data_IF_310835876380
#
_entry.id   IF_310835876380
#
_cell.length_a   1.000
_cell.length_b   1.000
_cell.length_c   1.000
_cell.angle_alpha   90.00
_cell.angle_beta   90.00
_cell.angle_gamma   90.00
#
_symmetry.space_group_name_H-M   'P 1'
#
loop_
_entity.id
_entity.type
_entity.pdbx_description
1 polymer ?
#
# COMPACT_ATOMS: atom_id res chain seq x y z
N UNK A 1 -5.10 75.42 -102.66
CA UNK A 1 -6.55 75.52 -102.63
C UNK A 1 -7.07 74.79 -101.54
N UNK A 2 -7.78 75.86 -100.53
CA UNK A 2 -8.70 75.91 -99.56
C UNK A 2 -9.35 74.20 -99.46
N UNK A 3 -9.80 74.10 -98.14
CA UNK A 3 -10.91 74.92 -97.17
C UNK A 3 -10.48 74.46 -96.41
N UNK A 4 -10.92 74.78 -94.91
CA UNK A 4 -11.92 74.94 -93.73
C UNK A 4 -12.29 73.34 -92.98
N UNK A 5 -11.72 73.44 -92.32
CA UNK A 5 -12.17 73.48 -90.90
C UNK A 5 -13.65 72.93 -90.11
N UNK A 6 -13.78 71.97 -88.92
CA UNK A 6 -14.93 72.27 -88.19
C UNK A 6 -14.29 71.37 -87.03
N UNK A 7 -14.07 72.23 -85.94
CA UNK A 7 -13.94 71.90 -84.79
C UNK A 7 -15.24 71.10 -84.01
N UNK A 8 -15.01 70.02 -83.67
CA UNK A 8 -16.35 69.20 -82.76
C UNK A 8 -15.21 69.56 -81.08
N UNK A 9 -16.23 70.46 -79.90
CA UNK A 9 -16.07 70.27 -78.72
C UNK A 9 -16.74 68.51 -78.29
N UNK A 10 -15.46 68.06 -77.83
CA UNK A 10 -16.12 66.72 -77.06
C UNK A 10 -15.98 67.06 -75.64
N UNK A 11 -17.19 67.29 -74.70
CA UNK A 11 -17.04 66.96 -73.56
C UNK A 11 -17.10 66.10 -72.80
N UNK A 12 -15.83 65.74 -72.10
CA UNK A 12 -15.34 64.61 -71.72
C UNK A 12 -16.00 64.47 -70.22
N UNK A 13 -16.86 63.47 -69.74
CA UNK A 13 -17.03 63.31 -68.74
C UNK A 13 -16.35 62.05 -67.89
N UNK A 14 -15.57 62.94 -66.77
CA UNK A 14 -14.63 62.37 -65.53
C UNK A 14 -15.23 61.18 -64.98
N UNK A 15 -15.57 60.08 -65.00
CA UNK A 15 -16.01 59.26 -64.00
C UNK A 15 -14.63 59.02 -63.03
N UNK A 16 -15.01 59.30 -61.81
CA UNK A 16 -14.33 59.56 -60.95
C UNK A 16 -14.48 58.06 -60.31
N UNK A 17 -13.35 56.87 -60.26
CA UNK A 17 -13.43 55.62 -59.49
C UNK A 17 -13.49 56.05 -58.03
N UNK A 18 -14.48 55.86 -57.46
CA UNK A 18 -14.56 55.83 -56.23
C UNK A 18 -13.90 54.13 -55.65
N UNK A 19 -12.62 54.24 -54.88
CA UNK A 19 -12.28 53.39 -54.77
C UNK A 19 -12.73 52.60 -53.73
N UNK A 20 -13.22 51.36 -53.56
CA UNK A 20 -13.73 51.16 -52.53
C UNK A 20 -12.78 50.43 -51.25
N UNK A 21 -12.52 51.14 -50.62
CA UNK A 21 -11.95 50.61 -49.15
C UNK A 21 -12.72 49.50 -48.57
N UNK A 22 -12.62 48.10 -49.01
CA UNK A 22 -13.31 46.86 -48.15
C UNK A 22 -12.59 46.78 -47.02
N UNK A 23 -13.44 47.88 -46.18
CA UNK A 23 -13.01 47.53 -44.83
C UNK A 23 -12.76 45.73 -44.19
N UNK A 24 -11.45 45.96 -44.26
CA UNK A 24 -10.82 44.60 -43.09
C UNK A 24 -11.78 44.45 -41.93
N UNK A 25 -12.67 43.65 -42.28
CA UNK A 25 -13.40 42.61 -41.11
C UNK A 25 -12.48 42.46 -40.44
N UNK A 26 -12.11 42.54 -38.99
CA UNK A 26 -11.21 42.35 -37.74
C UNK A 26 -11.47 40.53 -38.02
N UNK A 27 -10.34 40.04 -38.34
CA UNK A 27 -10.01 38.77 -38.16
C UNK A 27 -10.50 38.41 -36.78
N UNK A 28 -11.34 37.33 -36.25
CA UNK A 28 -11.95 37.31 -35.21
C UNK A 28 -10.64 36.55 -34.66
N UNK A 29 -9.76 36.90 -34.11
CA UNK A 29 -8.00 36.74 -33.82
C UNK A 29 -8.73 35.01 -33.01
N UNK A 30 -7.82 34.03 -33.53
CA UNK A 30 -8.10 32.30 -33.22
C UNK A 30 -8.14 32.65 -32.01
N UNK A 31 -9.01 31.83 -30.75
CA UNK A 31 -8.99 31.66 -29.50
C UNK A 31 -7.30 30.95 -29.29
N UNK A 32 -6.55 31.79 -28.48
CA UNK A 32 -5.49 30.97 -28.09
C UNK A 32 -5.85 30.20 -27.25
N UNK A 33 -5.01 28.90 -27.92
CA UNK A 33 -5.52 27.19 -27.12
C UNK A 33 -5.39 27.98 -25.29
N UNK A 34 -6.75 27.90 -25.17
CA UNK A 34 -6.62 27.43 -23.87
C UNK A 34 -5.65 26.35 -22.83
N UNK A 35 -4.82 26.37 -22.37
CA UNK A 35 -4.02 25.27 -21.49
C UNK A 35 -4.89 24.43 -20.83
N UNK A 36 -4.82 23.28 -21.20
CA UNK A 36 -5.82 22.50 -20.29
C UNK A 36 -5.65 22.81 -19.06
N UNK A 37 -6.52 23.12 -18.42
CA UNK A 37 -6.85 22.59 -17.15
C UNK A 37 -6.93 21.81 -16.60
N UNK A 38 -6.07 21.90 -15.05
CA UNK A 38 -5.70 20.43 -13.92
C UNK A 38 -7.48 20.27 -13.87
N UNK A 39 -8.37 20.39 -14.34
CA UNK A 39 -10.08 20.31 -13.55
C UNK A 39 -10.45 19.31 -14.55
N UNK A 40 -11.10 18.09 -13.91
CA UNK A 40 -11.64 17.08 -14.42
C UNK A 40 -11.50 15.88 -14.20
N UNK A 41 -11.54 14.54 -14.62
CA UNK A 41 -12.41 13.30 -14.08
C UNK A 41 -10.60 13.27 -14.50
N UNK A 42 -10.39 12.24 -14.47
CA UNK A 42 -8.86 11.09 -14.51
C UNK A 42 -9.17 9.68 -14.33
N UNK A 43 -8.35 8.42 -15.23
CA UNK A 43 -8.39 7.36 -14.74
C UNK A 43 -7.14 7.07 -15.35
N UNK A 44 -6.52 6.01 -14.33
CA UNK A 44 -5.00 5.46 -14.66
C UNK A 44 -4.73 3.90 -14.09
N UNK A 45 -3.52 3.74 -14.54
CA UNK A 45 -2.70 2.79 -14.38
C UNK A 45 -1.19 2.43 -13.47
N UNK A 46 -1.19 2.07 -12.35
CA UNK A 46 0.12 2.40 -11.82
C UNK A 46 0.54 1.49 -11.25
N UNK A 47 1.87 0.77 -10.75
CA UNK A 47 2.76 0.25 -10.16
C UNK A 47 4.17 0.57 -9.61
N UNK A 48 4.41 -0.85 -8.67
CA UNK A 48 5.24 -0.08 -7.51
C UNK A 48 6.06 -1.53 -6.49
N UNK A 49 6.60 -0.41 -5.85
CA UNK A 49 6.61 -1.63 -4.47
C UNK A 49 6.31 -1.40 -3.16
N UNK A 50 6.23 -2.17 -2.77
CA UNK A 50 5.57 -2.10 -0.89
C UNK A 50 6.99 -2.76 -0.23
N UNK A 51 6.95 -1.87 1.38
CA UNK A 51 8.21 -2.84 2.06
C UNK A 51 7.01 -1.89 3.50
N UNK A 52 7.87 -2.62 4.41
CA UNK A 52 7.52 -3.01 5.80
C UNK A 52 8.54 -3.58 6.58
N UNK A 53 9.11 -3.18 8.11
CA UNK A 53 9.65 -3.61 9.14
C UNK A 53 8.11 -4.52 10.07
N UNK A 54 8.43 -5.81 10.41
CA UNK A 54 7.73 -6.40 11.19
C UNK A 54 8.27 -6.85 12.76
N UNK A 55 7.73 -6.70 13.50
CA UNK A 55 7.82 -7.74 14.80
C UNK A 55 6.93 -8.37 15.25
N UNK A 56 7.28 -9.44 15.51
CA UNK A 56 6.10 -10.42 16.08
C UNK A 56 6.30 -10.71 17.22
N UNK A 57 5.33 -10.51 18.20
CA UNK A 57 5.20 -10.55 19.52
C UNK A 57 4.43 -11.84 20.13
N UNK A 58 4.81 -12.61 21.11
CA UNK A 58 3.87 -13.91 21.10
C UNK A 58 3.64 -13.66 23.00
N UNK A 59 2.87 -13.97 23.16
CA UNK A 59 1.55 -14.15 24.45
C UNK A 59 1.10 -15.40 24.52
N UNK A 60 1.43 -16.28 25.88
CA UNK A 60 0.57 -17.48 25.90
C UNK A 60 -0.98 -17.34 26.75
N UNK A 61 -1.81 -17.66 26.32
CA UNK A 61 -3.23 -17.43 26.47
C UNK A 61 -3.49 -18.36 27.74
N UNK A 62 -2.61 -19.27 27.77
CA UNK A 62 -3.16 -20.14 29.42
C UNK A 62 -1.47 -20.21 30.38
N UNK A 63 -1.34 -20.63 31.15
CA UNK A 63 -0.33 -20.48 32.47
C UNK A 63 1.01 -21.31 31.75
N UNK A 64 0.28 -22.22 31.49
CA UNK A 64 1.73 -23.18 30.78
C UNK A 64 2.32 -23.07 29.89
N UNK A 65 1.17 -22.53 28.64
CA UNK A 65 2.42 -21.82 27.35
C UNK A 65 2.73 -20.39 27.18
N UNK A 66 2.35 -19.87 28.68
CA UNK A 66 2.82 -18.40 29.07
C UNK A 66 4.15 -18.68 29.74
N UNK A 67 4.30 -19.19 30.30
CA UNK A 67 5.92 -20.23 30.99
C UNK A 67 6.25 -20.69 29.97
N UNK A 68 5.93 -21.45 29.20
CA UNK A 68 6.94 -21.80 28.07
C UNK A 68 7.57 -21.01 26.76
N UNK A 69 6.51 -19.83 26.94
CA UNK A 69 7.05 -18.64 26.39
C UNK A 69 7.63 -17.45 26.89
N UNK A 70 8.29 -17.32 27.79
CA UNK A 70 8.72 -17.05 28.85
C UNK A 70 10.04 -17.43 29.61
N UNK A 71 10.11 -18.49 29.15
CA UNK A 71 11.00 -19.35 29.84
C UNK A 71 11.43 -19.31 31.22
N UNK A 72 9.81 -18.80 31.70
CA UNK A 72 9.56 -18.23 33.31
C UNK A 72 10.67 -19.41 34.09
N UNK A 73 11.72 -19.46 35.31
CA UNK A 73 12.19 -20.23 36.13
C UNK A 73 11.24 -20.60 37.17
N UNK A 74 10.38 -20.23 37.14
CA UNK A 74 9.53 -21.51 38.01
C UNK A 74 9.75 -22.76 37.33
N UNK A 75 10.11 -22.84 36.14
CA UNK A 75 10.57 -24.36 35.74
C UNK A 75 11.99 -24.78 35.84
N UNK A 76 12.65 -23.53 36.15
CA UNK A 76 13.85 -24.18 36.79
C UNK A 76 14.80 -24.72 35.85
N UNK A 77 14.49 -24.59 34.18
CA UNK A 77 15.21 -25.56 33.51
C UNK A 77 16.39 -24.41 32.62
N UNK A 78 17.27 -25.35 32.65
CA UNK A 78 18.49 -24.57 33.28
C UNK A 78 18.80 -24.36 31.55
N UNK A 79 19.31 -23.28 31.26
CA UNK A 79 19.67 -22.50 30.21
C UNK A 79 18.26 -22.72 28.78
N UNK A 80 17.80 -22.41 29.73
CA UNK A 80 15.94 -22.09 28.82
C UNK A 80 15.94 -20.82 28.26
N UNK A 81 15.70 -20.29 27.19
CA UNK A 81 15.68 -18.91 26.53
C UNK A 81 14.44 -18.53 26.40
N UNK A 82 14.26 -17.63 26.73
CA UNK A 82 12.35 -17.09 26.00
C UNK A 82 11.76 -17.25 25.06
N UNK A 83 10.91 -16.88 24.18
CA UNK A 83 10.63 -17.01 22.54
C UNK A 83 10.76 -15.20 22.27
N UNK A 84 11.91 -14.95 21.84
CA UNK A 84 12.55 -13.38 21.72
C UNK A 84 10.98 -13.07 20.99
N UNK A 85 10.79 -11.71 20.65
CA UNK A 85 10.59 -11.03 19.60
C UNK A 85 11.30 -11.20 18.53
N UNK A 86 10.73 -11.84 17.12
CA UNK A 86 11.75 -11.29 16.12
C UNK A 86 11.25 -10.63 15.07
N UNK A 87 12.28 -10.11 14.05
CA UNK A 87 12.04 -9.33 12.89
C UNK A 87 12.05 -9.40 11.96
N UNK A 88 11.27 -9.36 10.79
CA UNK A 88 11.28 -9.82 9.39
C UNK A 88 10.90 -8.61 8.55
N UNK A 89 11.49 -8.43 7.41
CA UNK A 89 11.07 -7.59 6.03
C UNK A 89 10.94 -7.95 5.56
N UNK A 90 9.42 -7.61 5.19
CA UNK A 90 8.37 -8.29 4.29
C UNK A 90 8.56 -6.84 3.03
N UNK A 91 8.23 -7.44 2.11
CA UNK A 91 8.37 -6.26 0.64
C UNK A 91 7.34 -7.33 -0.05
N UNK A 92 7.45 -6.27 -1.59
CA UNK A 92 6.25 -7.13 -2.53
C UNK A 92 6.16 -5.93 -3.84
N UNK A 93 5.61 -6.55 -5.01
CA UNK A 93 5.41 -5.50 -5.92
C UNK A 93 4.05 -5.46 -5.43
N UNK A 94 3.46 -4.11 -6.11
CA UNK A 94 1.94 -3.77 -6.24
C UNK A 94 1.57 -3.30 -7.28
N UNK A 95 0.41 -3.44 -8.02
CA UNK A 95 -0.25 -2.88 -9.32
C UNK A 95 -1.64 -2.78 -8.91
N UNK A 96 -1.78 -1.75 -9.88
CA UNK A 96 -3.56 -1.51 -10.03
C UNK A 96 -4.17 -0.51 -10.83
N UNK A 97 -4.84 0.28 -10.38
CA UNK A 97 -5.71 0.78 -11.18
C UNK A 97 -6.03 2.53 -10.07
N UNK A 98 -5.94 3.23 -10.39
CA UNK A 98 -6.66 4.36 -10.05
C UNK A 98 -8.21 5.51 -10.80
N UNK A 99 -8.69 6.30 -10.29
CA UNK A 99 -9.84 6.90 -10.30
C UNK A 99 -9.73 8.47 -9.75
N UNK A 100 -9.80 9.80 -9.91
CA UNK A 100 -9.77 10.62 -9.75
C UNK A 100 -10.64 11.88 -9.99
N UNK A 101 -10.81 12.53 -9.51
CA UNK A 101 -11.39 14.28 -10.00
C UNK A 101 -10.85 15.51 -9.06
N UNK A 102 -10.27 16.14 -10.05
CA UNK A 102 -9.48 17.42 -9.74
C UNK A 102 -10.29 18.29 -9.86
N UNK A 103 -10.15 19.61 -8.89
CA UNK A 103 -10.54 21.28 -8.97
C UNK A 103 -9.25 22.00 -8.89
N UNK A 104 -9.34 22.63 -9.74
CA UNK A 104 -8.21 23.47 -9.74
C UNK A 104 -9.11 24.87 -9.35
N UNK A 105 -8.82 25.33 -8.20
CA UNK A 105 -9.32 26.24 -7.20
C UNK A 105 -9.22 27.70 -7.24
N UNK A 106 -7.47 27.73 -7.88
CA UNK A 106 -6.94 29.04 -8.47
C UNK A 106 -6.19 28.38 -9.80
N UNK A 107 -4.78 29.36 -9.98
CA UNK A 107 -3.87 29.61 -11.10
C UNK A 107 -3.08 28.33 -10.54
N UNK A 108 -2.50 28.58 -9.11
CA UNK A 108 -1.60 27.63 -8.37
C UNK A 108 -2.15 26.77 -7.28
N UNK A 109 -3.51 26.29 -7.25
CA UNK A 109 -3.72 25.33 -5.98
C UNK A 109 -4.97 23.89 -6.71
N UNK A 110 -5.14 23.47 -6.50
CA UNK A 110 -6.13 22.39 -6.82
C UNK A 110 -6.22 21.57 -5.25
N UNK A 111 -7.74 21.07 -5.43
CA UNK A 111 -7.94 20.01 -4.51
C UNK A 111 -8.54 18.98 -5.50
N UNK A 112 -8.64 17.80 -5.11
CA UNK A 112 -9.10 16.42 -5.39
C UNK A 112 -9.49 15.40 -4.55
N UNK A 113 -10.53 14.34 -5.34
CA UNK A 113 -10.48 13.10 -4.68
C UNK A 113 -10.09 11.76 -5.32
N UNK A 114 -9.21 10.83 -4.83
CA UNK A 114 -8.86 10.01 -5.19
C UNK A 114 -9.02 8.33 -5.05
N UNK A 115 -9.19 7.36 -5.68
CA UNK A 115 -9.41 6.52 -5.07
C UNK A 115 -8.59 5.39 -5.87
N UNK A 116 -8.39 4.37 -5.46
CA UNK A 116 -7.28 3.27 -6.08
C UNK A 116 -7.88 1.87 -5.13
N UNK A 117 -7.33 1.03 -6.38
CA UNK A 117 -7.73 -0.92 -5.97
C UNK A 117 -6.39 -1.16 -6.76
N UNK A 118 -5.34 -1.67 -5.85
CA UNK A 118 -3.92 -2.33 -6.27
C UNK A 118 -4.13 -3.99 -5.50
N UNK A 119 -3.34 -5.08 -6.31
CA UNK A 119 -3.25 -5.92 -6.24
C UNK A 119 -1.67 -6.40 -5.74
N UNK A 120 -1.34 -7.25 -5.08
CA UNK A 120 -0.13 -7.21 -4.20
C UNK A 120 -0.04 -6.30 -3.24
N UNK A 121 0.84 -6.50 -2.18
CA UNK A 121 1.70 -5.75 -1.10
C UNK A 121 2.91 -6.62 -0.51
N UNK A 122 3.40 -6.01 0.55
CA UNK A 122 4.38 -6.49 1.15
C UNK A 122 3.89 -8.03 2.20
N UNK A 123 5.02 -9.18 1.47
CA UNK A 123 4.89 -10.39 2.23
C UNK A 123 5.88 -10.58 2.91
N UNK A 124 6.13 -10.99 3.95
CA UNK A 124 7.28 -11.57 4.22
C UNK A 124 7.61 -12.70 5.69
N UNK A 125 8.14 -13.15 5.63
CA UNK A 125 8.24 -14.18 7.22
C UNK A 125 9.02 -14.58 7.86
N UNK A 126 9.12 -14.73 9.09
CA UNK A 126 10.51 -14.86 10.28
C UNK A 126 9.91 -16.05 10.48
N UNK A 127 11.01 -16.61 11.17
CA UNK A 127 11.36 -17.45 12.30
C UNK A 127 12.11 -16.82 12.98
N UNK A 128 12.07 -17.88 14.46
CA UNK A 128 12.93 -17.59 15.67
C UNK A 128 12.90 -18.64 16.19
N UNK A 129 14.45 -19.56 16.31
CA UNK A 129 14.54 -20.95 17.17
C UNK A 129 15.60 -20.48 18.41
N UNK A 130 14.74 -20.68 19.68
CA UNK A 130 15.60 -20.55 21.02
C UNK A 130 15.74 -22.08 21.61
N UNK A 131 16.77 -22.06 22.34
CA UNK A 131 16.60 -23.49 23.74
C UNK A 131 15.61 -23.56 24.69
N UNK A 132 14.52 -24.47 24.50
CA UNK A 132 13.53 -24.69 25.74
C UNK A 132 14.78 -25.27 27.08
N UNK A 133 15.37 -25.85 26.70
CA UNK A 133 16.35 -26.79 27.47
C UNK A 133 17.61 -27.28 26.86
N UNK A 134 18.76 -26.52 27.54
CA UNK A 134 20.45 -27.25 27.62
C UNK A 134 20.96 -27.83 28.40
N UNK A 135 20.60 -28.59 28.83
CA UNK A 135 21.46 -29.86 29.55
C UNK A 135 21.97 -30.98 28.67
N UNK A 136 22.98 -30.91 28.83
CA UNK A 136 23.74 -31.89 28.21
C UNK A 136 23.87 -33.31 28.56
N UNK A 137 23.70 -33.84 27.96
CA UNK A 137 23.12 -33.90 26.30
C UNK A 137 22.25 -33.73 25.65
N UNK A 138 21.41 -33.31 26.62
CA UNK A 138 19.78 -32.84 25.92
C UNK A 138 19.67 -31.52 25.66
N UNK A 139 19.57 -31.01 24.13
CA UNK A 139 19.18 -30.03 23.84
C UNK A 139 17.79 -30.20 23.29
N UNK A 140 16.59 -29.18 23.42
CA UNK A 140 15.37 -29.18 23.30
C UNK A 140 15.25 -27.41 22.17
N UNK A 141 15.76 -27.39 21.07
CA UNK A 141 15.30 -26.31 20.26
C UNK A 141 13.69 -26.16 20.42
N UNK A 142 13.56 -25.10 19.91
CA UNK A 142 12.32 -24.46 20.13
C UNK A 142 11.98 -23.65 18.73
N UNK A 143 11.15 -23.69 18.01
CA UNK A 143 11.03 -22.71 16.58
C UNK A 143 9.65 -22.43 16.45
N UNK A 144 9.67 -20.72 16.31
CA UNK A 144 8.20 -20.39 16.26
C UNK A 144 8.64 -19.63 14.57
N UNK A 145 7.38 -19.94 13.94
CA UNK A 145 7.40 -19.52 12.62
C UNK A 145 6.23 -18.63 12.06
N UNK A 146 6.19 -17.16 11.81
CA UNK A 146 5.02 -16.57 11.48
C UNK A 146 5.16 -16.01 10.32
N UNK A 147 4.17 -15.76 9.43
CA UNK A 147 3.86 -14.87 7.68
C UNK A 147 2.86 -14.28 8.05
N UNK A 148 2.86 -13.03 7.13
CA UNK A 148 2.07 -12.14 6.70
C UNK A 148 2.50 -11.20 5.51
N UNK A 149 1.11 -11.26 4.99
CA UNK A 149 0.71 -10.97 3.36
C UNK A 149 -0.46 -10.07 3.42
N UNK A 150 0.25 -8.59 2.41
CA UNK A 150 -1.26 -8.28 2.13
C UNK A 150 -1.39 -8.41 0.69
N UNK A 151 -2.95 -8.95 0.30
CA UNK A 151 -3.29 -9.78 -1.07
C UNK A 151 -3.85 -8.57 -1.98
N UNK A 152 -4.40 -7.65 -1.67
CA UNK A 152 -5.06 -6.19 -2.49
C UNK A 152 -5.03 -5.43 -1.06
N UNK A 153 -5.27 -4.01 -1.90
CA UNK A 153 -5.45 -3.33 -0.85
C UNK A 153 -5.82 -1.91 -1.81
N UNK A 154 -6.39 -1.17 -1.14
CA UNK A 154 -7.11 0.11 -1.78
C UNK A 154 -7.08 1.25 -1.18
N UNK A 155 -7.54 2.38 -1.83
CA UNK A 155 -7.62 3.79 -0.35
C UNK A 155 -8.39 4.49 -1.41
N UNK A 156 -9.37 5.49 -0.55
CA UNK A 156 -10.02 7.08 -1.14
C UNK A 156 -9.58 8.13 0.09
N UNK A 157 -8.72 8.92 -0.68
CA UNK A 157 -7.73 10.21 -0.59
C UNK A 157 -8.67 11.11 -0.88
N UNK A 158 -8.36 12.63 0.06
CA UNK A 158 -8.67 14.03 -0.12
C UNK A 158 -7.11 14.01 -0.68
N UNK A 159 -6.72 14.83 -1.90
CA UNK A 159 -5.85 15.64 -2.27
C UNK A 159 -5.70 17.23 -2.25
N UNK A 160 -4.45 17.57 -1.98
CA UNK A 160 -4.26 18.87 -1.83
C UNK A 160 -2.95 19.25 -2.86
N UNK A 161 -2.80 19.82 -3.80
CA UNK A 161 -1.95 20.34 -4.83
C UNK A 161 -1.84 21.40 -5.20
N UNK A 162 -0.32 22.06 -5.27
CA UNK A 162 0.42 23.11 -5.71
C UNK A 162 0.96 23.16 -7.24
N UNK A 163 0.55 23.90 -8.12
CA UNK A 163 0.93 23.42 -9.55
C UNK A 163 2.44 24.29 -9.61
N UNK A 164 3.50 23.63 -9.62
CA UNK A 164 4.86 24.09 -9.35
C UNK A 164 5.31 25.00 -10.84
N UNK A 165 4.60 24.29 -11.89
CA UNK A 165 4.64 24.88 -13.49
C UNK A 165 3.03 24.51 -13.60
N UNK A 166 2.88 25.30 -15.20
CA UNK A 166 1.62 24.81 -15.49
C UNK A 166 1.55 23.02 -15.99
N UNK A 167 2.61 22.44 -16.47
CA UNK A 167 2.31 21.29 -16.48
C UNK A 167 3.08 20.27 -15.12
N UNK A 168 3.44 20.79 -14.04
CA UNK A 168 3.74 20.02 -13.01
C UNK A 168 3.32 20.21 -11.65
N UNK A 169 2.48 19.10 -11.25
CA UNK A 169 1.67 19.36 -9.73
C UNK A 169 2.43 18.77 -8.63
N UNK A 170 2.76 19.25 -7.56
CA UNK A 170 2.92 18.82 -6.91
C UNK A 170 1.93 18.70 -5.48
N UNK A 171 1.96 17.17 -4.59
CA UNK A 171 0.55 16.85 -4.07
C UNK A 171 0.70 16.46 -3.02
N UNK A 172 -0.01 16.98 -2.01
CA UNK A 172 -0.19 15.47 -0.50
C UNK A 172 -1.39 15.10 -0.91
N UNK A 173 -1.65 13.80 -0.06
CA UNK A 173 -2.78 13.30 0.25
C UNK A 173 -3.44 12.47 1.28
N UNK A 174 -4.16 12.35 2.14
CA UNK A 174 -4.52 11.48 2.81
C UNK A 174 -6.12 10.91 2.50
N UNK A 175 -6.12 9.92 3.51
CA UNK A 175 -7.39 9.32 4.13
C UNK A 175 -7.51 8.43 4.23
N UNK A 176 -8.96 7.00 3.99
CA UNK A 176 -9.03 6.34 4.69
C UNK A 176 -8.41 4.91 3.44
N UNK A 177 -8.00 3.58 4.35
CA UNK A 177 -7.30 2.56 3.28
C UNK A 177 -7.79 1.12 3.91
N UNK A 178 -8.21 0.19 3.50
CA UNK A 178 -8.56 -0.83 3.29
C UNK A 178 -7.37 -2.04 2.37
N UNK A 179 -8.22 -3.46 2.71
CA UNK A 179 -7.09 -4.12 2.29
C UNK A 179 -7.11 -5.69 3.20
N UNK A 180 -7.00 -6.34 2.27
CA UNK A 180 -6.65 -8.12 2.54
C UNK A 180 -5.91 -8.39 3.10
N UNK A 181 -5.68 -9.13 5.00
CA UNK A 181 -4.59 -9.22 4.94
C UNK A 181 -4.55 -10.96 5.85
N UNK A 182 -3.13 -11.80 5.63
CA UNK A 182 -3.54 -13.15 5.78
C UNK A 182 -2.01 -13.04 6.43
N UNK A 183 -2.57 -13.63 7.86
CA UNK A 183 -1.23 -14.06 8.90
C UNK A 183 -0.95 -15.62 9.14
N UNK A 184 0.13 -16.02 9.50
CA UNK A 184 -0.27 -17.60 9.81
C UNK A 184 0.67 -17.49 10.97
N UNK A 185 0.50 -18.15 12.15
CA UNK A 185 1.70 -18.63 13.35
C UNK A 185 1.92 -20.51 13.57
N UNK A 186 3.23 -20.77 13.82
CA UNK A 186 3.33 -22.20 13.52
C UNK A 186 4.40 -21.97 14.97
N UNK A 187 4.31 -23.40 15.97
CA UNK A 187 5.38 -23.16 17.02
C UNK A 187 5.43 -24.98 16.62
N UNK A 188 7.03 -25.17 17.12
CA UNK A 188 7.07 -26.41 17.05
C UNK A 188 8.75 -26.96 17.54
N UNK A 189 8.69 -27.81 18.27
CA UNK A 189 10.29 -28.53 18.23
C UNK A 189 10.75 -29.22 17.24
N UNK A 190 12.40 -28.12 17.30
CA UNK A 190 13.14 -28.90 16.24
C UNK A 190 14.10 -29.92 16.91
N UNK A 191 13.86 -31.16 17.84
CA UNK A 191 14.99 -31.79 18.52
C UNK A 191 15.13 -32.95 17.87
N UNK A 192 16.53 -33.37 17.70
CA UNK A 192 16.89 -34.89 17.59
C UNK A 192 16.54 -35.91 18.50
N UNK A 193 15.84 -35.71 19.74
CA UNK A 193 15.59 -36.27 20.98
C UNK A 193 13.82 -36.89 21.13
N UNK A 194 13.73 -37.93 20.79
CA UNK A 194 12.45 -38.01 20.79
C UNK A 194 11.84 -38.05 22.24
N UNK A 195 10.96 -36.48 22.52
CA UNK A 195 10.88 -36.63 23.41
C UNK A 195 9.08 -36.18 23.65
N UNK A 196 8.40 -37.24 24.13
CA UNK A 196 7.29 -36.67 24.68
C UNK A 196 7.54 -35.73 25.86
N UNK A 197 7.53 -34.55 26.00
CA UNK A 197 7.91 -33.06 26.50
C UNK A 197 6.12 -32.96 27.14
N UNK A 198 5.93 -33.08 28.29
CA UNK A 198 4.87 -32.64 29.29
C UNK A 198 5.23 -31.44 29.74
N UNK A 199 4.28 -30.30 30.18
CA UNK A 199 4.28 -29.52 30.77
C UNK A 199 3.39 -29.04 31.85
N UNK A 200 3.35 -28.99 33.02
CA UNK A 200 2.16 -30.02 33.99
C UNK A 200 2.30 -28.54 34.91
N UNK A 201 1.50 -27.45 34.98
CA UNK A 201 1.12 -26.47 35.68
C UNK A 201 0.09 -26.80 36.96
N UNK A 202 -0.97 -28.10 36.86
CA UNK A 202 -1.52 -28.59 37.39
C UNK A 202 -3.04 -28.49 37.28
N UNK A 203 -3.19 -28.14 35.85
CA UNK A 203 -3.98 -27.57 34.80
C UNK A 203 -4.37 -27.93 33.60
N UNK A 204 -3.04 -27.07 32.86
CA UNK A 204 -2.89 -27.76 31.83
C UNK A 204 -1.45 -28.49 31.09
N UNK A 205 -1.12 -29.02 30.27
CA UNK A 205 -0.17 -29.79 30.00
C UNK A 205 -0.63 -30.66 28.94
N UNK A 206 0.50 -30.38 27.82
CA UNK A 206 0.68 -30.94 26.30
C UNK A 206 2.18 -31.54 26.23
N UNK A 207 1.77 -32.54 25.32
CA UNK A 207 2.91 -33.14 24.98
C UNK A 207 3.23 -33.03 23.07
N UNK A 208 4.41 -32.97 22.86
CA UNK A 208 4.65 -32.46 21.48
C UNK A 208 5.72 -33.22 21.02
N UNK A 209 5.12 -33.75 19.96
CA UNK A 209 6.52 -34.83 19.17
C UNK A 209 8.02 -33.90 18.31
N UNK A 210 8.42 -34.25 18.47
CA UNK A 210 9.94 -33.54 17.88
C UNK A 210 9.18 -33.23 16.27
N UNK A 211 10.14 -32.50 15.47
CA UNK A 211 9.59 -31.95 13.82
C UNK A 211 8.21 -31.85 13.63
N UNK A 212 7.31 -31.67 14.64
CA UNK A 212 6.10 -31.69 14.50
C UNK A 212 5.45 -29.96 14.55
N UNK A 213 4.80 -29.54 14.15
CA UNK A 213 4.02 -28.43 14.65
C UNK A 213 2.73 -29.16 15.52
N UNK A 214 3.15 -28.03 16.79
CA UNK A 214 2.22 -28.98 17.74
C UNK A 214 1.44 -27.41 18.09
N UNK A 215 1.67 -26.41 17.28
CA UNK A 215 0.42 -24.68 17.70
C UNK A 215 0.24 -24.57 16.45
N UNK A 216 -0.79 -24.16 15.96
CA UNK A 216 -1.01 -23.48 14.43
C UNK A 216 -2.31 -22.34 14.63
N UNK A 217 -2.06 -21.09 13.80
CA UNK A 217 -3.49 -20.41 13.74
C UNK A 217 -2.90 -20.03 12.68
N UNK A 218 -4.07 -18.85 12.02
CA UNK A 218 -4.26 -18.63 10.76
C UNK A 218 -5.46 -17.53 11.07
N UNK A 219 -4.82 -15.98 10.22
CA UNK A 219 -6.18 -15.11 9.96
C UNK A 219 -6.05 -14.87 9.08
N UNK A 220 -6.96 -14.48 8.21
CA UNK A 220 -7.90 -13.39 7.00
C UNK A 220 -8.54 -13.10 7.13
N UNK A 221 -8.44 -11.32 6.75
CA UNK A 221 -9.78 -10.70 6.90
C UNK A 221 -9.46 -9.13 6.33
N UNK A 222 -10.96 -8.81 5.56
CA UNK A 222 -10.40 -7.07 5.39
C UNK A 222 -10.35 -6.64 6.68
N UNK A 223 -8.97 -5.79 6.13
CA UNK A 223 -8.90 -4.44 7.43
C UNK A 223 -9.02 -2.75 7.05
N UNK A 224 -9.03 -2.06 8.03
CA UNK A 224 -9.54 -1.09 7.45
C UNK A 224 -8.45 -0.33 8.46
N UNK A 225 -8.13 1.07 7.76
CA UNK A 225 -7.22 2.60 8.59
C UNK A 225 -7.16 3.58 7.81
N UNK A 226 -6.06 3.98 7.73
CA UNK A 226 -5.24 5.98 7.34
C UNK A 226 -4.59 5.39 6.36
N UNK A 227 -4.80 6.24 5.63
CA UNK A 227 -3.50 6.18 4.42
C UNK A 227 -2.89 7.98 4.53
N UNK A 228 -1.75 8.06 4.34
CA UNK A 228 -1.28 9.55 4.12
C UNK A 228 0.10 9.51 3.15
N UNK A 229 0.20 10.47 2.65
CA UNK A 229 1.33 10.60 1.04
C UNK A 229 1.57 11.73 0.37
N UNK A 230 2.47 11.51 -0.77
CA UNK A 230 2.23 12.62 -2.06
C UNK A 230 3.58 12.47 -2.96
N UNK A 231 3.33 13.17 -3.95
CA UNK A 231 3.96 12.65 -4.95
C UNK A 231 3.97 14.15 -6.11
N UNK A 232 4.89 13.91 -7.39
CA UNK A 232 4.39 14.43 -8.06
C UNK A 232 3.48 14.34 -9.69
N UNK A 233 2.68 14.75 -10.11
CA UNK A 233 2.30 14.64 -11.59
C UNK A 233 2.46 15.73 -12.34
N UNK A 234 3.23 14.94 -13.41
CA UNK A 234 3.59 15.61 -14.70
C UNK A 234 2.91 15.54 -15.97
N UNK A 235 2.29 16.81 -16.37
CA UNK A 235 1.40 16.08 -17.85
C UNK A 235 2.54 16.29 -19.27
N UNK A 236 2.59 15.40 -19.74
CA UNK A 236 3.84 14.87 -21.01
C UNK A 236 2.86 15.13 -22.53
N UNK A 237 1.40 15.12 -22.19
CA UNK A 237 0.68 15.47 -23.22
C UNK A 237 -0.74 16.18 -23.32
N UNK A 238 -1.29 16.50 -23.64
CA UNK A 238 -2.64 17.37 -23.11
C UNK A 238 -3.63 16.42 -22.82
N UNK A 239 -3.81 15.45 -22.59
CA UNK A 239 -4.65 14.21 -21.57
C UNK A 239 -3.49 13.77 -20.92
N UNK A 240 -2.65 13.50 -20.67
CA UNK A 240 -1.48 12.37 -19.96
C UNK A 240 -0.60 12.88 -19.24
N UNK A 241 -1.03 12.05 -18.07
CA UNK A 241 0.25 12.53 -16.56
C UNK A 241 0.69 11.51 -16.38
N UNK A 242 2.41 11.80 -16.47
CA UNK A 242 2.95 10.34 -15.39
C UNK A 242 2.83 11.09 -13.85
N UNK A 243 2.65 10.07 -12.68
CA UNK A 243 3.01 10.48 -11.63
C UNK A 243 3.57 9.62 -11.15
N UNK A 244 3.96 10.10 -10.12
CA UNK A 244 5.25 9.48 -8.78
C UNK A 244 4.99 10.19 -7.42
N UNK A 245 4.14 9.03 -6.60
CA UNK A 245 3.86 8.95 -5.05
C UNK A 245 4.56 7.88 -4.48
N UNK A 246 4.72 8.38 -3.16
CA UNK A 246 4.96 7.25 -2.20
C UNK A 246 3.57 7.67 -1.06
N UNK A 247 3.55 6.57 -0.22
CA UNK A 247 2.06 6.32 0.53
C UNK A 247 2.93 5.31 1.94
N UNK A 248 2.27 6.29 3.16
CA UNK A 248 1.99 5.37 4.14
C UNK A 248 0.81 5.01 4.30
N UNK A 249 0.78 3.75 4.57
CA UNK A 249 -0.50 2.66 4.45
C UNK A 249 -0.21 1.85 5.83
N UNK A 250 -1.52 2.06 6.64
CA UNK A 250 -1.50 1.54 8.22
C UNK A 250 -3.28 0.72 8.17
N UNK A 251 -3.23 -0.54 8.38
CA UNK A 251 -4.34 -1.38 7.83
C UNK A 251 -4.89 -1.51 9.55
N UNK A 252 -3.92 -0.99 10.86
CA UNK A 252 -4.47 -1.53 12.03
C UNK A 252 -3.86 -2.43 12.62
N UNK A 253 -4.39 -2.82 13.59
CA UNK A 253 -3.27 -4.23 14.32
C UNK A 253 -3.92 -5.81 13.62
N UNK A 254 -3.12 -6.18 13.90
CA UNK A 254 -3.17 -7.65 13.75
C UNK A 254 -2.67 -9.18 14.50
N UNK A 255 -4.11 -10.17 14.84
CA UNK A 255 -3.51 -11.04 16.19
C UNK A 255 -3.74 -12.01 15.34
N UNK A 256 -3.45 -13.04 15.65
CA UNK A 256 -3.31 -14.74 15.48
C UNK A 256 -3.15 -15.04 16.67
N UNK A 257 -4.59 -16.20 17.30
CA UNK A 257 -4.48 -17.08 17.96
C UNK A 257 -4.19 -18.66 17.55
N UNK A 258 -3.06 -19.23 18.19
CA UNK A 258 -2.64 -20.36 17.48
C UNK A 258 -2.79 -21.49 18.47
N UNK A 259 -3.44 -22.54 18.02
CA UNK A 259 -4.30 -23.24 19.07
C UNK A 259 -3.76 -24.73 18.85
N UNK A 260 -3.35 -25.34 19.76
CA UNK A 260 -2.78 -27.08 20.20
C UNK A 260 -3.29 -27.59 18.76
N UNK A 261 -2.48 -28.38 17.80
CA UNK A 261 -2.72 -29.31 17.21
C UNK A 261 -2.91 -30.66 17.61
N UNK A 262 -3.15 -31.20 16.70
CA UNK A 262 -3.85 -32.99 16.53
C UNK A 262 -2.21 -33.95 17.24
N UNK A 263 -1.11 -33.30 17.10
CA UNK A 263 -0.21 -33.40 17.64
C UNK A 263 0.52 -32.73 18.71
N UNK A 264 -0.18 -31.91 19.45
CA UNK A 264 -0.22 -31.49 21.01
C UNK A 264 -0.86 -32.42 21.51
N UNK A 265 -0.49 -32.90 22.31
CA UNK A 265 -1.57 -34.09 23.08
C UNK A 265 -1.70 -33.62 24.23
N UNK A 266 -2.55 -33.27 24.60
CA UNK A 266 -3.19 -32.73 25.71
C UNK A 266 -3.47 -33.99 27.01
N UNK A 267 -3.34 -33.66 28.29
CA UNK A 267 -3.55 -34.76 29.25
C UNK A 267 -4.86 -34.78 29.31
N UNK A 268 -5.88 -35.95 29.44
CA UNK A 268 -7.36 -36.32 29.63
C UNK A 268 -7.94 -35.29 30.96
N UNK A 269 -8.16 -34.35 30.61
CA UNK A 269 -9.30 -33.42 31.41
C UNK A 269 -8.75 -31.81 31.43
N UNK A 270 -7.21 -31.50 30.55
CA UNK A 270 -6.60 -30.39 30.24
C UNK A 270 -7.91 -29.58 29.52
N UNK A 271 -7.61 -28.67 29.49
CA UNK A 271 -7.86 -26.95 29.14
C UNK A 271 -6.75 -27.03 27.28
N UNK A 272 -7.47 -26.76 26.12
CA UNK A 272 -6.85 -26.75 25.11
C UNK A 272 -5.92 -25.87 25.31
N UNK A 273 -4.60 -25.80 24.84
CA UNK A 273 -3.22 -24.36 24.81
C UNK A 273 -3.86 -24.03 23.83
N UNK A 274 -2.92 -22.49 23.84
CA UNK A 274 -2.80 -21.78 22.76
C UNK A 274 -2.04 -20.84 23.28
N UNK A 275 -1.59 -20.24 22.46
CA UNK A 275 -1.12 -19.05 22.32
C UNK A 275 -1.54 -17.83 21.40
N UNK A 276 -1.19 -16.30 21.28
CA UNK A 276 -1.35 -15.22 20.67
C UNK A 276 -0.20 -14.72 20.10
N UNK A 277 0.00 -14.97 18.94
CA UNK A 277 1.31 -14.02 17.72
C UNK A 277 0.34 -12.87 17.70
N UNK A 278 1.14 -11.97 18.12
CA UNK A 278 1.09 -10.40 17.76
C UNK A 278 1.22 -9.54 16.86
N UNK A 279 1.23 -9.58 15.76
CA UNK A 279 2.06 -9.05 14.57
C UNK A 279 2.18 -7.33 14.43
N UNK A 280 1.37 -6.89 15.90
CA UNK A 280 1.49 -5.22 15.63
C UNK A 280 0.61 -4.44 14.61
N UNK A 281 1.04 -3.24 14.52
CA UNK A 281 0.36 -2.48 13.20
C UNK A 281 0.72 -3.46 11.88
N UNK A 282 -0.31 -3.28 10.86
CA UNK A 282 -0.28 -3.50 9.82
C UNK A 282 0.41 -2.01 9.30
N UNK A 283 1.47 -2.18 9.16
CA UNK A 283 1.84 -0.41 8.20
C UNK A 283 2.91 -0.79 7.60
N UNK A 284 2.64 -0.17 5.86
CA UNK A 284 3.82 -0.41 5.30
C UNK A 284 3.99 1.29 4.29
N UNK A 285 5.15 1.04 3.78
CA UNK A 285 5.19 1.71 2.56
C UNK A 285 5.00 1.48 0.85
N UNK A 286 4.76 2.52 0.24
CA UNK A 286 4.85 2.24 -1.13
C UNK A 286 5.39 3.28 -1.85
N UNK A 287 6.28 2.88 -3.17
CA UNK A 287 6.60 3.97 -3.58
C UNK A 287 6.49 3.44 -4.89
N UNK A 288 5.48 4.20 -5.92
CA UNK A 288 4.86 3.67 -7.11
C UNK A 288 4.64 4.94 -7.99
N UNK A 289 4.66 4.54 -9.39
CA UNK A 289 4.53 5.42 -10.88
C UNK A 289 3.47 4.96 -11.53
N UNK A 290 2.71 5.94 -12.01
CA UNK A 290 1.88 4.95 -13.25
C UNK A 290 1.45 6.50 -13.98
N UNK A 291 0.34 6.22 -15.18
CA UNK A 291 0.07 7.46 -15.95
C UNK A 291 -1.55 6.98 -15.68
N UNK A 292 -2.14 8.56 -15.68
CA UNK A 292 -3.54 8.98 -15.65
C UNK A 292 -3.76 9.42 -17.49
N UNK A 293 -4.82 9.05 -17.18
CA UNK A 293 -5.60 9.82 -18.76
C UNK A 293 -6.69 10.89 -18.04
N UNK A 294 -6.72 12.04 -18.48
CA UNK A 294 -7.66 13.01 -17.44
C UNK A 294 -8.87 13.70 -18.98
N UNK A 295 -9.84 13.26 -18.51
CA UNK A 295 -11.12 13.62 -19.77
C UNK A 295 -11.15 15.34 -19.94
#
# INVERSE_FOLDING_TARGET
MRALARSIVGIGILFGAAGADAADLPVKARPLPVAPGWTGFYVGVQGGGAFADRTVNYVGNDPAIAQLLSSDPLLNLPGGQPVSPHGYRATGATGGVTAGYNWQVSPNWLLGVETDFSVGGPKGSGSGTTVLISIPPLTLPQTVTSDQRVDWWGTVRARLGALATPDLLLFGSAGFAYGHVSSTSRYGFASTVPAAFGLIDGNTSFSCTENTTCFAGSGSAVKTGWTAGGGGEWRFAPHWTFKAEYLYVDLGRDRVRSNATALAVGFPGSAPSSYTADFGRTNFHVVRAGVNYQF
#
